data_IF_243406344058
#
_entry.id   IF_243406344058
#
_cell.length_a   1.000
_cell.length_b   1.000
_cell.length_c   1.000
_cell.angle_alpha   90.00
_cell.angle_beta   90.00
_cell.angle_gamma   90.00
#
_symmetry.space_group_name_H-M   'P 1'
#
loop_
_entity.id
_entity.type
_entity.pdbx_description
1 polymer ?
#
# COMPACT_ATOMS: atom_id res chain seq x y z
N UNK A 1 15.22 14.01 -11.40
CA UNK A 1 14.38 14.42 -10.16
C UNK A 1 13.15 12.98 -10.64
N UNK A 2 12.98 12.67 -9.38
CA UNK A 2 12.05 11.18 -9.48
C UNK A 2 10.64 11.57 -9.68
N UNK A 3 9.94 12.94 -8.52
CA UNK A 3 9.12 13.20 -7.99
C UNK A 3 9.18 15.01 -8.04
N UNK A 4 8.09 15.52 -7.92
CA UNK A 4 7.85 17.17 -7.25
C UNK A 4 6.26 16.93 -6.53
N UNK A 5 6.09 16.63 -4.83
CA UNK A 5 5.23 16.31 -4.37
C UNK A 5 4.99 17.66 -3.32
N UNK A 6 3.92 17.78 -2.72
CA UNK A 6 3.60 18.98 -1.73
C UNK A 6 4.81 19.35 -0.68
N UNK A 7 5.44 18.11 -0.18
CA UNK A 7 6.30 18.03 0.42
C UNK A 7 7.45 18.27 -0.03
N UNK A 8 8.13 18.42 -0.83
CA UNK A 8 9.31 18.60 -1.50
C UNK A 8 9.75 18.36 -2.87
N UNK A 9 10.85 17.91 -3.42
CA UNK A 9 11.23 17.44 -4.56
C UNK A 9 12.41 16.21 -4.30
N UNK A 10 11.76 15.27 -4.61
CA UNK A 10 12.88 13.96 -4.91
C UNK A 10 13.81 13.85 -6.35
N UNK A 11 14.84 13.67 -5.50
CA UNK A 11 16.04 13.62 -6.50
C UNK A 11 16.79 12.18 -6.15
N UNK A 12 16.93 11.35 -6.86
CA UNK A 12 17.82 10.26 -7.62
C UNK A 12 19.39 10.39 -7.35
N UNK A 13 20.01 10.63 -6.41
CA UNK A 13 21.75 11.22 -6.62
C UNK A 13 22.57 10.23 -7.23
N UNK A 14 23.53 10.48 -7.32
CA UNK A 14 24.78 9.76 -8.32
C UNK A 14 24.69 8.63 -8.00
N UNK A 15 25.27 7.08 -8.51
CA UNK A 15 25.35 6.49 -7.87
C UNK A 15 23.86 5.43 -8.44
N UNK A 16 22.81 5.97 -7.95
CA UNK A 16 21.26 5.13 -8.59
C UNK A 16 20.89 4.46 -6.89
N UNK A 17 21.49 4.76 -5.75
CA UNK A 17 21.26 3.90 -4.51
C UNK A 17 20.37 5.13 -3.24
N UNK A 18 20.53 5.78 -3.60
CA UNK A 18 19.43 6.88 -2.62
C UNK A 18 18.58 7.95 -3.38
N UNK A 19 18.20 8.59 -2.46
CA UNK A 19 17.07 9.26 -3.15
C UNK A 19 17.21 10.81 -1.77
N UNK A 20 16.82 11.91 -2.48
CA UNK A 20 17.23 12.86 -1.67
C UNK A 20 16.13 13.92 -1.87
N UNK A 21 14.62 13.89 -0.70
CA UNK A 21 13.63 14.84 -0.74
C UNK A 21 14.42 16.08 0.01
N UNK A 22 14.07 17.56 -1.17
CA UNK A 22 14.75 18.48 -0.69
C UNK A 22 13.46 19.68 -0.48
N UNK A 23 13.74 20.70 0.42
CA UNK A 23 12.45 21.77 0.09
C UNK A 23 12.47 22.16 -1.37
N UNK A 24 11.54 22.53 -2.48
CA UNK A 24 11.24 23.72 -3.73
C UNK A 24 11.37 24.50 -3.41
N UNK A 25 12.66 25.17 -3.63
CA UNK A 25 12.77 26.76 -3.66
C UNK A 25 12.06 27.61 -4.63
N UNK A 26 11.87 26.91 -5.95
CA UNK A 26 11.31 27.40 -6.95
C UNK A 26 9.85 27.61 -7.24
N UNK A 27 9.14 26.72 -6.18
CA UNK A 27 7.50 26.28 -6.20
C UNK A 27 6.44 26.73 -5.47
N UNK A 28 7.04 28.08 -4.69
CA UNK A 28 6.45 28.66 -3.88
C UNK A 28 7.06 29.81 -3.49
N UNK A 29 6.15 30.45 -2.50
CA UNK A 29 6.01 31.58 -1.82
C UNK A 29 6.68 31.17 -0.70
N UNK A 30 7.46 32.55 0.37
CA UNK A 30 7.55 31.55 1.71
C UNK A 30 6.85 30.94 2.70
N UNK A 31 5.47 31.30 2.47
CA UNK A 31 4.42 30.06 2.82
C UNK A 31 4.80 28.70 2.53
N UNK A 32 4.55 28.16 1.24
CA UNK A 32 4.89 26.50 0.42
C UNK A 32 6.23 26.34 1.19
N UNK A 33 7.28 26.93 1.32
CA UNK A 33 8.75 26.63 1.87
C UNK A 33 8.86 26.42 3.27
N UNK A 34 7.67 27.29 4.15
CA UNK A 34 7.71 26.74 5.85
C UNK A 34 7.00 26.03 5.86
N UNK A 35 6.28 25.44 4.94
CA UNK A 35 5.30 24.30 5.03
C UNK A 35 6.23 22.72 4.97
N UNK A 36 6.79 22.83 3.87
CA UNK A 36 7.78 22.03 3.21
C UNK A 36 8.68 21.77 4.41
N UNK A 37 9.36 22.58 4.91
CA UNK A 37 9.86 22.31 5.75
C UNK A 37 9.83 21.70 7.17
N UNK A 38 8.65 22.17 7.40
CA UNK A 38 7.85 21.39 8.18
C UNK A 38 7.47 20.13 8.54
N UNK A 39 7.42 19.79 7.23
CA UNK A 39 6.90 18.26 6.67
C UNK A 39 7.95 17.69 6.58
N UNK A 40 9.42 18.49 6.54
CA UNK A 40 10.66 17.57 6.38
C UNK A 40 10.81 17.07 7.71
N UNK A 41 10.60 18.08 8.68
CA UNK A 41 11.33 17.77 9.80
C UNK A 41 10.20 16.61 10.97
N UNK A 42 9.23 16.35 10.25
CA UNK A 42 8.00 15.96 11.02
C UNK A 42 8.62 14.36 10.48
N UNK A 43 8.86 14.28 9.38
CA UNK A 43 9.37 13.15 8.18
C UNK A 43 10.92 12.21 8.57
N UNK A 44 11.78 13.43 9.11
CA UNK A 44 12.97 13.21 9.97
C UNK A 44 12.69 12.41 11.22
N UNK A 45 11.72 13.27 12.14
CA UNK A 45 11.10 12.71 13.40
C UNK A 45 10.80 11.68 13.80
N UNK A 46 10.23 10.84 12.52
CA UNK A 46 9.29 9.88 12.23
C UNK A 46 10.59 8.97 12.49
N UNK A 47 11.04 8.93 11.10
CA UNK A 47 12.21 8.29 10.64
C UNK A 47 13.04 7.79 12.08
N UNK A 48 13.88 8.78 12.72
CA UNK A 48 14.56 8.70 14.12
C UNK A 48 13.71 8.32 14.75
N UNK A 49 12.54 7.96 15.28
CA UNK A 49 11.57 7.43 16.03
C UNK A 49 11.70 5.84 15.76
N UNK A 50 11.52 5.58 14.35
CA UNK A 50 11.50 3.80 13.87
C UNK A 50 12.28 2.89 14.28
N UNK A 51 12.48 2.06 14.12
CA UNK A 51 14.04 1.36 14.02
C UNK A 51 14.62 1.18 12.70
N UNK A 52 15.89 1.71 13.03
CA UNK A 52 16.67 2.04 11.82
C UNK A 52 16.66 0.98 10.23
N UNK A 53 16.38 -0.35 10.38
CA UNK A 53 16.81 -1.16 9.84
C UNK A 53 15.61 -2.31 9.56
N UNK A 54 14.09 -1.67 10.14
CA UNK A 54 12.84 -2.60 10.21
C UNK A 54 12.94 -2.52 8.39
N UNK A 55 12.24 -3.78 8.34
CA UNK A 55 12.82 -4.17 6.41
C UNK A 55 10.66 -3.75 6.03
N UNK A 56 9.82 -3.32 6.77
CA UNK A 56 9.01 -2.58 5.95
C UNK A 56 8.99 -1.30 6.04
N UNK A 57 9.98 -0.78 6.15
CA UNK A 57 10.41 0.50 5.82
C UNK A 57 11.54 1.28 5.06
N UNK A 58 11.29 2.25 4.10
CA UNK A 58 11.69 2.52 3.57
C UNK A 58 13.30 3.31 4.63
N UNK A 59 14.52 2.55 3.80
CA UNK A 59 15.34 2.91 4.82
C UNK A 59 16.46 4.13 4.57
N UNK A 60 16.26 4.70 5.94
CA UNK A 60 16.70 6.24 6.68
C UNK A 60 18.25 6.26 6.27
N UNK A 61 18.99 6.85 5.70
CA UNK A 61 19.84 7.14 5.23
C UNK A 61 21.19 8.23 6.03
N UNK A 62 19.95 9.32 6.28
CA UNK A 62 20.33 10.66 6.83
C UNK A 62 19.38 11.59 6.73
N UNK A 63 20.16 12.83 7.07
CA UNK A 63 19.22 14.36 7.35
C UNK A 63 19.93 14.77 7.08
N UNK A 64 19.87 16.54 7.02
CA UNK A 64 20.41 17.75 7.09
C UNK A 64 19.22 19.09 7.11
N UNK A 65 19.32 19.67 8.28
CA UNK A 65 18.80 21.00 8.27
C UNK A 65 19.60 21.97 9.20
N UNK A 66 19.35 23.15 8.25
CA UNK A 66 20.19 24.44 9.20
C UNK A 66 19.58 25.14 10.03
N UNK A 67 18.73 24.69 10.77
CA UNK A 67 17.34 25.32 11.78
C UNK A 67 16.68 26.51 10.55
N UNK A 68 16.25 26.65 9.45
CA UNK A 68 15.70 27.49 8.49
C UNK A 68 15.00 27.14 7.37
N UNK A 69 15.46 27.14 6.20
CA UNK A 69 14.82 26.74 5.19
C UNK A 69 15.40 25.98 4.20
N UNK A 70 16.61 24.92 4.82
CA UNK A 70 16.73 24.05 3.98
C UNK A 70 17.11 22.96 5.09
N UNK A 71 16.32 21.99 4.72
CA UNK A 71 16.21 20.89 5.06
C UNK A 71 15.86 19.79 3.88
N UNK A 72 16.70 18.32 4.26
CA UNK A 72 17.07 17.52 3.32
C UNK A 72 16.51 15.83 4.19
N UNK A 73 16.52 15.19 3.71
CA UNK A 73 16.38 13.44 4.03
C UNK A 73 16.62 12.81 3.13
N UNK A 74 17.44 11.81 2.97
CA UNK A 74 18.23 10.90 2.39
C UNK A 74 17.90 9.33 2.72
N UNK A 75 16.92 8.89 1.91
CA UNK A 75 16.24 7.40 2.21
C UNK A 75 16.71 6.51 0.86
N UNK A 76 16.98 5.32 1.23
CA UNK A 76 17.21 3.98 0.07
C UNK A 76 16.01 4.52 -1.31
N UNK A 77 16.71 4.23 -2.31
CA UNK A 77 16.23 4.40 -3.50
C UNK A 77 15.10 2.81 -3.95
N UNK A 78 14.06 3.28 -4.27
CA UNK A 78 13.33 1.73 -4.34
C UNK A 78 13.14 1.83 -5.93
N UNK A 79 13.57 0.82 -6.39
CA UNK A 79 14.00 0.53 -8.18
C UNK A 79 12.54 -0.06 -8.75
N UNK A 80 12.01 -0.36 -8.12
CA UNK A 80 10.21 -0.84 -8.21
C UNK A 80 9.22 0.29 -8.37
N UNK A 81 9.69 1.27 -8.07
CA UNK A 81 8.23 2.47 -8.04
C UNK A 81 7.41 2.35 -6.72
N UNK A 82 6.29 3.07 -7.02
CA UNK A 82 5.00 2.91 -5.68
C UNK A 82 4.58 1.53 -6.45
N UNK A 83 3.59 0.56 -5.21
CA UNK A 83 2.37 0.03 -5.40
C UNK A 83 1.58 -0.11 -6.50
N UNK A 84 1.58 1.41 -6.04
CA UNK A 84 0.11 2.16 -7.25
C UNK A 84 0.88 2.02 -8.76
N UNK A 85 2.41 2.30 -8.98
CA UNK A 85 2.78 3.01 -10.13
C UNK A 85 3.28 1.56 -10.86
N UNK A 86 3.37 0.53 -9.93
CA UNK A 86 3.83 -0.90 -10.34
C UNK A 86 2.69 -1.60 -10.94
N UNK A 87 1.57 -1.49 -9.85
CA UNK A 87 0.38 -2.03 -10.45
C UNK A 87 -0.20 -1.58 -12.41
N UNK A 88 0.07 -0.27 -12.44
CA UNK A 88 -0.52 0.47 -13.16
C UNK A 88 0.93 0.11 -14.43
N UNK A 89 1.40 -0.52 -14.10
CA UNK A 89 2.53 -1.13 -15.34
C UNK A 89 3.88 0.29 -15.49
N UNK A 90 4.35 0.61 -14.68
CA UNK A 90 5.41 1.66 -14.59
C UNK A 90 6.28 1.02 -13.79
N UNK A 91 7.43 0.55 -13.91
CA UNK A 91 8.56 0.45 -13.32
C UNK A 91 9.21 2.03 -13.57
N UNK A 92 10.28 1.98 -12.18
CA UNK A 92 11.10 3.85 -12.34
C UNK A 92 11.90 3.74 -13.95
N UNK A 93 11.86 3.11 -14.30
CA UNK A 93 12.97 2.99 -15.38
C UNK A 93 12.18 3.20 -16.74
N UNK A 94 10.62 2.65 -16.88
CA UNK A 94 9.95 2.94 -17.80
C UNK A 94 8.86 3.91 -17.41
N UNK A 95 8.50 4.41 -16.10
CA UNK A 95 8.19 5.89 -15.93
C UNK A 95 8.84 7.24 -16.39
N UNK A 96 10.52 7.05 -15.97
CA UNK A 96 11.01 8.19 -16.54
C UNK A 96 11.50 8.38 -17.94
N UNK A 97 11.08 7.12 -18.69
CA UNK A 97 10.67 6.91 -20.37
C UNK A 97 10.02 7.43 -20.71
N UNK A 98 8.80 7.23 -20.36
CA UNK A 98 7.39 7.12 -20.24
C UNK A 98 6.63 8.42 -19.82
N UNK A 99 7.36 9.30 -19.01
CA UNK A 99 6.90 10.61 -18.48
C UNK A 99 6.89 11.59 -19.86
N UNK A 100 8.17 11.37 -20.73
CA UNK A 100 8.27 11.69 -22.54
C UNK A 100 6.94 11.59 -23.23
N UNK A 101 6.77 10.06 -23.25
CA UNK A 101 5.49 9.59 -23.89
C UNK A 101 3.93 10.29 -23.88
N UNK A 102 3.94 9.97 -22.20
CA UNK A 102 2.69 10.21 -21.78
C UNK A 102 1.20 11.12 -22.26
N UNK A 103 2.31 12.16 -22.43
CA UNK A 103 1.33 13.30 -23.04
C UNK A 103 1.09 13.05 -24.61
N UNK A 104 1.41 11.66 -25.15
CA UNK A 104 1.17 11.36 -26.46
C UNK A 104 0.64 10.33 -26.47
N UNK A 105 0.62 9.26 -25.19
CA UNK A 105 0.00 8.05 -25.12
C UNK A 105 -1.84 8.40 -24.54
N UNK A 106 -1.84 7.36 -25.84
CA UNK A 106 -3.94 7.21 -26.01
C UNK A 106 -4.51 7.21 -24.31
N UNK A 107 -5.44 6.63 -24.52
CA UNK A 107 -6.41 6.71 -23.27
C UNK A 107 -6.29 4.48 -23.37
N UNK A 108 -6.39 4.38 -24.48
CA UNK A 108 -6.53 2.81 -25.18
C UNK A 108 -5.03 1.91 -24.73
N UNK A 109 -4.06 2.95 -25.08
CA UNK A 109 -3.13 2.41 -24.81
C UNK A 109 -2.54 2.11 -23.38
N UNK A 110 -2.90 3.16 -22.67
CA UNK A 110 -2.67 3.07 -21.06
C UNK A 110 -3.82 1.70 -20.69
N UNK A 111 -4.63 2.00 -20.80
CA UNK A 111 -5.67 0.29 -20.70
C UNK A 111 -5.15 -0.77 -21.04
N UNK A 112 -4.09 -0.77 -22.33
CA UNK A 112 -3.82 -2.24 -22.59
C UNK A 112 -2.21 -2.22 -22.66
N UNK A 113 -1.65 -1.59 -21.37
CA UNK A 113 -0.30 -1.92 -20.63
C UNK A 113 -1.19 -1.91 -19.38
N UNK A 114 -1.38 -1.64 -18.68
CA UNK A 114 -2.44 -1.64 -17.53
C UNK A 114 -2.54 -3.43 -17.37
N UNK A 115 -3.92 -4.03 -18.32
CA UNK A 115 -4.41 -4.94 -18.71
C UNK A 115 -3.05 -6.25 -18.58
N UNK A 116 -2.36 -5.97 -19.86
CA UNK A 116 -0.56 -6.69 -19.31
C UNK A 116 0.30 -6.66 -18.33
N UNK A 117 0.22 -5.32 -17.46
CA UNK A 117 0.38 -5.67 -16.15
C UNK A 117 -0.22 -6.44 -15.36
N UNK A 118 -1.62 -6.59 -15.15
CA UNK A 118 -2.38 -7.15 -14.19
C UNK A 118 -2.26 -8.71 -14.67
N UNK A 119 -1.98 -9.00 -16.07
CA UNK A 119 -2.27 -10.32 -16.20
C UNK A 119 -0.67 -11.15 -16.08
N UNK A 120 0.71 -10.21 -15.62
CA UNK A 120 1.42 -10.56 -15.37
C UNK A 120 1.76 -10.83 -14.12
N UNK A 121 1.08 -10.21 -12.88
CA UNK A 121 1.08 -10.48 -11.26
C UNK A 121 0.31 -11.39 -10.97
N UNK A 122 0.62 -12.24 -10.34
CA UNK A 122 0.36 -13.27 -9.95
C UNK A 122 -0.10 -13.03 -8.72
N UNK A 123 -1.73 -13.82 -8.59
CA UNK A 123 -2.33 -13.45 -7.11
C UNK A 123 -1.00 -13.84 -5.67
N UNK A 124 -0.25 -14.72 -5.76
CA UNK A 124 0.49 -14.90 -4.92
C UNK A 124 1.54 -13.77 -4.59
N UNK A 125 1.88 -13.25 -5.14
CA UNK A 125 2.34 -12.04 -4.87
C UNK A 125 1.88 -10.71 -4.87
N UNK A 126 -0.14 -10.48 -4.90
CA UNK A 126 -0.71 -9.97 -4.30
C UNK A 126 -1.33 -10.13 -2.81
N UNK A 127 -1.05 -10.91 -2.37
CA UNK A 127 -1.01 -12.00 -0.85
C UNK A 127 -0.30 -11.81 -0.21
N UNK A 128 1.16 -11.40 -0.72
CA UNK A 128 2.38 -11.35 -0.26
C UNK A 128 2.64 -9.49 -0.05
N UNK A 129 2.31 -9.04 -0.82
CA UNK A 129 2.04 -7.27 -0.61
C UNK A 129 0.91 -6.73 0.37
N UNK A 130 -0.41 -7.33 0.60
CA UNK A 130 -1.44 -7.09 1.31
C UNK A 130 -0.86 -7.42 2.94
N UNK A 131 -0.32 -8.36 2.85
CA UNK A 131 0.14 -8.87 3.87
C UNK A 131 1.57 -7.92 4.71
N UNK A 132 2.57 -7.94 3.32
CA UNK A 132 3.72 -7.20 4.23
C UNK A 132 3.41 -5.56 4.30
N UNK A 133 2.44 -5.14 3.55
CA UNK A 133 1.42 -3.25 3.81
C UNK A 133 1.06 -3.60 5.16
N UNK A 134 0.33 -4.45 5.45
CA UNK A 134 -0.48 -4.22 6.86
C UNK A 134 0.31 -4.93 8.27
N UNK A 135 1.69 -5.95 7.92
CA UNK A 135 2.71 -6.09 8.80
C UNK A 135 3.14 -4.78 9.42
N UNK A 136 3.76 -3.88 7.86
CA UNK A 136 4.58 -2.67 8.15
C UNK A 136 3.45 -1.77 9.17
N UNK A 137 2.02 -1.57 8.72
CA UNK A 137 1.14 -0.72 9.37
C UNK A 137 1.12 -0.93 10.75
N UNK A 138 0.89 -2.18 11.05
CA UNK A 138 1.09 -2.72 12.47
C UNK A 138 2.62 -2.66 13.35
N UNK A 139 2.78 -2.28 12.29
CA UNK A 139 4.83 -2.00 13.25
C UNK A 139 4.56 -0.33 13.54
N UNK A 140 4.16 -0.05 12.66
CA UNK A 140 4.20 1.74 13.00
C UNK A 140 3.06 1.62 14.45
N UNK A 141 1.87 1.53 14.44
CA UNK A 141 0.98 1.46 15.60
C UNK A 141 1.46 0.52 16.71
N UNK A 142 2.25 -0.32 16.59
CA UNK A 142 3.18 -0.59 17.82
C UNK A 142 3.97 0.21 18.52
N UNK A 143 4.46 1.20 17.82
CA UNK A 143 5.81 2.10 18.16
C UNK A 143 4.68 3.37 18.17
N UNK A 144 3.40 3.55 18.48
CA UNK A 144 2.48 4.94 18.65
C UNK A 144 2.57 5.64 17.54
N UNK A 145 2.78 5.35 16.28
CA UNK A 145 2.96 5.65 15.07
C UNK A 145 2.00 5.68 14.29
N UNK A 146 0.71 6.52 13.99
CA UNK A 146 -0.04 6.74 12.86
C UNK A 146 0.72 7.35 11.50
N UNK A 147 0.90 6.97 10.37
CA UNK A 147 1.00 6.93 9.32
C UNK A 147 0.05 8.09 8.44
N UNK A 148 -1.10 8.53 8.80
CA UNK A 148 -2.17 9.37 8.30
C UNK A 148 -2.42 10.03 6.96
N UNK A 149 -1.39 8.49 6.28
CA UNK A 149 -1.87 8.58 4.82
C UNK A 149 -1.50 7.52 3.71
N UNK A 150 -1.98 6.09 4.30
CA UNK A 150 -1.97 4.68 4.18
C UNK A 150 -2.94 4.73 2.52
N UNK A 151 -1.77 4.92 1.92
CA UNK A 151 -2.08 4.27 0.20
C UNK A 151 -0.80 3.68 -0.99
N UNK A 152 -1.51 2.52 -1.20
CA UNK A 152 -0.31 2.00 -2.55
C UNK A 152 1.18 3.16 -3.45
N UNK A 153 0.57 4.14 -3.55
CA UNK A 153 1.26 5.26 -3.83
C UNK A 153 2.85 5.89 -2.51
N UNK A 154 2.29 5.36 -0.95
CA UNK A 154 3.05 5.34 -0.06
C UNK A 154 3.94 4.40 0.27
N UNK A 155 3.89 3.09 -0.74
CA UNK A 155 4.39 2.14 -0.66
C UNK A 155 5.58 1.54 -1.66
N UNK A 156 6.64 1.75 -1.75
CA UNK A 156 7.63 1.65 -2.37
C UNK A 156 8.02 0.18 -2.71
N UNK A 157 8.50 -0.38 -3.68
CA UNK A 157 8.44 -1.81 -4.13
C UNK A 157 10.29 -2.18 -3.94
N UNK A 158 11.16 -2.69 -3.13
CA UNK A 158 12.57 -2.54 -3.05
C UNK A 158 12.98 -3.83 -4.11
N UNK A 159 14.01 -3.68 -5.04
CA UNK A 159 14.42 -4.49 -5.38
C UNK A 159 14.32 -6.23 -6.30
N UNK A 160 13.58 -6.74 -4.78
CA UNK A 160 12.87 -7.93 -4.47
C UNK A 160 11.75 -7.66 -4.92
N UNK A 161 10.73 -6.64 -4.91
CA UNK A 161 9.53 -6.70 -5.29
C UNK A 161 8.66 -6.66 -3.68
N UNK A 162 9.38 -6.92 -2.76
CA UNK A 162 8.74 -7.08 -1.13
C UNK A 162 8.90 -4.91 -1.03
N UNK A 163 7.40 -4.70 -0.08
CA UNK A 163 7.16 -3.58 0.38
C UNK A 163 7.49 -2.79 1.29
N UNK A 164 7.67 -1.65 0.97
CA UNK A 164 8.57 -0.32 2.25
C UNK A 164 7.97 0.95 2.12
N UNK A 165 7.34 0.73 3.22
CA UNK A 165 6.41 2.07 3.38
C UNK A 165 7.21 3.20 3.42
N UNK A 166 7.05 4.52 2.89
CA UNK A 166 7.48 5.86 3.24
C UNK A 166 6.92 6.86 3.12
N UNK A 167 7.09 8.49 3.31
CA UNK A 167 6.52 9.34 3.24
C UNK A 167 5.83 10.08 4.58
N UNK A 168 7.02 9.50 5.75
CA UNK A 168 6.00 9.93 7.45
C UNK A 168 5.54 11.35 7.19
N UNK A 169 5.74 12.14 6.35
CA UNK A 169 5.86 13.54 6.41
C UNK A 169 4.59 14.02 7.01
N UNK A 170 3.32 13.63 6.80
CA UNK A 170 1.87 13.83 7.78
C UNK A 170 2.25 13.33 8.99
N UNK A 171 2.76 11.81 9.55
CA UNK A 171 2.49 11.12 10.43
C UNK A 171 2.66 12.02 11.60
N UNK A 172 1.34 10.86 12.31
CA UNK A 172 1.59 11.37 13.88
C UNK A 172 2.64 10.56 14.66
N UNK A 173 3.30 10.73 15.15
CA UNK A 173 4.64 9.97 16.21
C UNK A 173 4.60 10.68 17.59
N UNK A 174 3.87 9.37 18.30
CA UNK A 174 3.60 9.44 19.68
C UNK A 174 2.29 10.76 20.14
N UNK A 175 1.44 10.63 19.10
CA UNK A 175 0.39 11.39 19.53
C UNK A 175 0.45 12.78 19.08
N UNK A 176 1.38 13.26 18.27
CA UNK A 176 1.75 14.73 17.72
C UNK A 176 0.51 15.01 16.76
N UNK A 177 -0.03 16.00 16.57
CA UNK A 177 -0.43 16.40 15.63
C UNK A 177 -0.35 16.04 14.22
N UNK A 178 -1.01 15.43 13.39
CA UNK A 178 -0.55 15.07 12.00
C UNK A 178 -1.00 16.79 11.39
N UNK A 179 0.00 16.34 9.78
CA UNK A 179 0.05 17.28 9.23
C UNK A 179 -0.56 16.54 7.43
N UNK A 180 -1.06 15.69 7.55
CA UNK A 180 -1.79 15.25 6.54
C UNK A 180 -3.08 14.75 6.25
N UNK A 181 -4.21 14.78 5.64
CA UNK A 181 -5.14 13.90 5.69
C UNK A 181 -5.41 13.03 4.50
N UNK A 182 -6.21 11.68 4.77
CA UNK A 182 -6.10 10.73 3.93
C UNK A 182 -6.41 11.28 2.22
N UNK A 183 -5.94 10.41 1.41
CA UNK A 183 -6.54 10.71 -0.03
C UNK A 183 -8.20 10.49 -0.46
N UNK A 184 -8.70 10.96 -0.83
CA UNK A 184 -10.44 10.42 -0.84
C UNK A 184 -10.58 8.65 -0.64
N UNK A 185 -10.20 8.28 -1.56
CA UNK A 185 -10.27 7.06 -1.67
C UNK A 185 -9.88 6.02 -0.25
N UNK A 186 -9.47 6.22 0.62
CA UNK A 186 -8.41 5.92 1.64
C UNK A 186 -9.07 6.54 2.36
N UNK A 187 -9.69 7.47 2.45
CA UNK A 187 -10.17 8.28 3.70
C UNK A 187 -12.06 7.95 4.09
N UNK A 188 -11.42 7.17 5.78
CA UNK A 188 -12.99 7.19 6.73
C UNK A 188 -14.21 8.06 6.48
N UNK A 189 -15.00 7.56 6.20
CA UNK A 189 -16.22 8.62 6.14
C UNK A 189 -16.10 8.97 7.97
N UNK A 190 -16.19 10.27 7.98
CA UNK A 190 -16.40 10.79 9.49
C UNK A 190 -16.77 12.22 9.55
N UNK A 191 -17.05 12.60 10.77
CA UNK A 191 -17.15 14.43 10.66
C UNK A 191 -15.92 14.72 10.59
N UNK A 192 -15.08 15.58 9.89
CA UNK A 192 -13.72 16.17 9.96
C UNK A 192 -12.98 16.73 10.96
N UNK A 193 -14.15 17.25 12.21
CA UNK A 193 -13.56 17.64 13.81
C UNK A 193 -12.86 16.02 14.23
N UNK A 194 -13.50 14.73 13.73
CA UNK A 194 -13.32 13.64 14.52
C UNK A 194 -11.59 13.56 14.27
N UNK A 195 -11.21 12.75 15.12
CA UNK A 195 -9.72 12.42 15.57
C UNK A 195 -9.53 11.38 14.24
N UNK A 196 -8.02 11.58 14.22
CA UNK A 196 -7.18 10.66 13.10
C UNK A 196 -7.13 9.58 14.46
N UNK A 197 -7.26 8.13 14.09
CA UNK A 197 -6.95 7.15 14.92
C UNK A 197 -6.33 6.00 14.01
N UNK A 198 -6.18 4.76 14.66
CA UNK A 198 -6.16 3.38 14.19
C UNK A 198 -7.47 2.81 13.47
N UNK A 199 -8.69 3.55 13.44
CA UNK A 199 -9.84 2.99 12.94
C UNK A 199 -9.64 4.01 11.56
N UNK A 200 -9.39 4.70 11.51
CA UNK A 200 -9.07 5.62 10.08
C UNK A 200 -7.92 5.22 9.34
N UNK A 201 -7.11 4.94 9.76
CA UNK A 201 -5.95 3.76 9.09
C UNK A 201 -6.70 2.20 8.78
N UNK A 202 -7.23 1.75 9.21
CA UNK A 202 -7.92 0.60 8.76
C UNK A 202 -8.62 0.56 8.17
N UNK A 203 -9.68 1.90 7.97
CA UNK A 203 -10.05 1.69 6.74
C UNK A 203 -9.59 2.29 5.43
N UNK A 204 -8.62 2.56 5.44
CA UNK A 204 -7.26 2.81 4.40
C UNK A 204 -6.72 1.91 4.24
N UNK A 205 -6.38 0.97 5.04
CA UNK A 205 -5.85 -0.49 4.81
C UNK A 205 -6.96 -1.71 3.91
N UNK A 206 -8.13 -1.47 4.33
CA UNK A 206 -9.42 -1.90 3.79
C UNK A 206 -8.88 -1.60 1.68
N UNK A 207 -9.14 -0.60 1.77
CA UNK A 207 -8.96 0.42 0.46
C UNK A 207 -7.51 0.06 -0.46
N UNK A 208 -6.05 -0.14 0.45
CA UNK A 208 -5.32 -0.29 0.11
C UNK A 208 -5.38 -1.87 -0.43
N UNK A 209 -5.50 -2.33 0.27
CA UNK A 209 -5.90 -4.06 0.21
C UNK A 209 -6.65 -4.31 -1.28
N UNK A 210 -7.80 -4.20 -1.21
CA UNK A 210 -8.60 -3.59 -2.43
C UNK A 210 -7.77 -3.34 -3.70
N UNK A 211 -6.85 -2.25 -3.31
CA UNK A 211 -6.23 -1.45 -4.35
C UNK A 211 -5.09 -2.45 -4.93
N UNK A 212 -4.39 -3.42 -4.01
CA UNK A 212 -3.55 -4.37 -4.03
C UNK A 212 -3.82 -5.48 -5.18
N UNK A 213 -4.69 -5.71 -4.54
CA UNK A 213 -5.89 -7.05 -4.84
C UNK A 213 -6.42 -7.29 -6.77
N UNK A 214 -6.89 -5.68 -6.75
CA UNK A 214 -7.53 -5.70 -8.13
C UNK A 214 -6.44 -4.53 -9.15
N UNK A 215 -5.61 -4.09 -8.63
CA UNK A 215 -4.50 -3.45 -9.41
C UNK A 215 -5.54 -1.89 -9.50
N UNK A 216 -6.34 -1.52 -9.11
CA UNK A 216 -7.12 -0.48 -9.36
C UNK A 216 -7.69 0.16 -8.14
N UNK A 217 -7.97 1.31 -7.89
CA UNK A 217 -8.12 2.32 -6.73
C UNK A 217 -9.97 1.77 -6.37
N UNK A 218 -10.50 1.88 -5.45
CA UNK A 218 -11.78 2.08 -5.07
C UNK A 218 -12.53 2.54 -5.51
N UNK A 219 -13.78 2.39 -6.67
CA UNK A 219 -14.01 3.48 -7.71
C UNK A 219 -13.50 4.56 -8.26
N UNK A 220 -12.08 3.52 -9.18
CA UNK A 220 -11.08 4.50 -9.53
C UNK A 220 -11.72 5.34 -10.59
N UNK A 221 -12.61 4.97 -11.23
CA UNK A 221 -13.43 6.23 -12.32
C UNK A 221 -14.49 7.15 -12.23
N UNK A 222 -15.08 6.90 -11.04
CA UNK A 222 -15.83 7.96 -10.00
C UNK A 222 -15.08 9.38 -9.47
N UNK A 223 -15.87 10.69 -9.42
CA UNK A 223 -15.14 11.58 -9.31
C UNK A 223 -14.79 11.51 -7.75
N UNK A 224 -13.96 12.18 -6.89
CA UNK A 224 -13.41 12.45 -5.78
C UNK A 224 -15.16 12.46 -4.88
N UNK A 225 -15.91 13.73 -5.21
CA UNK A 225 -16.99 13.90 -4.63
C UNK A 225 -17.85 13.25 -4.24
N UNK A 226 -18.18 12.50 -5.44
CA UNK A 226 -19.01 10.97 -5.44
C UNK A 226 -18.98 9.94 -4.40
N UNK A 227 -17.27 9.84 -4.51
CA UNK A 227 -16.70 8.95 -3.58
C UNK A 227 -17.23 9.04 -2.38
N UNK A 228 -16.69 10.39 -2.05
CA UNK A 228 -17.06 10.58 -0.81
C UNK A 228 -18.78 10.56 0.23
N UNK A 229 -19.73 11.23 -1.07
CA UNK A 229 -21.23 10.62 -0.74
C UNK A 229 -21.30 9.22 -1.03
N UNK A 230 -20.70 8.22 -2.05
CA UNK A 230 -20.85 6.52 -1.51
C UNK A 230 -20.58 6.13 -0.46
N UNK A 231 -18.95 6.52 0.55
CA UNK A 231 -19.06 6.35 1.48
C UNK A 231 -19.63 6.76 2.63
N UNK A 232 -20.09 7.88 2.42
CA UNK A 232 -21.06 8.42 3.41
C UNK A 232 -22.10 7.68 3.58
N UNK A 233 -22.62 7.28 2.47
CA UNK A 233 -23.87 6.24 2.62
C UNK A 233 -23.41 4.69 2.78
N UNK A 234 -22.53 4.99 3.05
CA UNK A 234 -21.50 3.06 3.88
C UNK A 234 -21.51 2.50 2.21
N UNK A 235 -21.96 2.76 0.77
CA UNK A 235 -21.98 2.38 -0.31
C UNK A 235 -20.22 1.60 -0.60
N UNK A 236 -19.85 0.35 -1.10
CA UNK A 236 -18.41 -0.25 -0.76
C UNK A 236 -18.46 -0.48 -2.49
N UNK A 237 -17.20 -0.27 -3.05
CA UNK A 237 -17.08 -1.53 -4.14
C UNK A 237 -17.54 -2.91 -3.87
N UNK A 238 -17.72 -3.72 -5.08
CA UNK A 238 -17.84 -4.73 -5.39
C UNK A 238 -17.36 -5.49 -4.99
N UNK A 239 -17.27 -6.88 -4.16
CA UNK A 239 -16.18 -7.61 -3.67
C UNK A 239 -16.51 -8.77 -4.30
N UNK A 240 -17.70 -9.18 -5.24
CA UNK A 240 -18.11 -10.48 -5.57
C UNK A 240 -17.80 -10.83 -6.79
N UNK A 241 -17.46 -9.61 -7.34
CA UNK A 241 -16.74 -10.40 -8.84
C UNK A 241 -17.68 -10.49 -10.14
N UNK A 242 -18.55 -10.42 -9.75
CA UNK A 242 -19.78 -9.65 -10.76
C UNK A 242 -19.65 -8.31 -10.94
N UNK A 243 -19.43 -7.22 -10.80
CA UNK A 243 -19.14 -5.97 -11.54
C UNK A 243 -17.34 -6.11 -12.18
N UNK A 244 -16.67 -6.93 -11.69
CA UNK A 244 -15.25 -7.35 -11.93
C UNK A 244 -15.34 -8.32 -13.56
N UNK A 245 -16.93 -8.86 -14.05
CA UNK A 245 -16.73 -9.29 -14.84
C UNK A 245 -17.03 -8.03 -16.20
N UNK A 246 -17.95 -7.32 -15.95
CA UNK A 246 -18.72 -6.61 -16.83
C UNK A 246 -17.82 -5.51 -17.39
N UNK A 247 -16.83 -5.22 -16.35
CA UNK A 247 -15.59 -4.29 -17.07
C UNK A 247 -14.34 -5.27 -17.87
N UNK A 248 -14.87 -5.76 -19.08
CA UNK A 248 -13.59 -6.21 -19.91
C UNK A 248 -12.68 -5.39 -20.17
N UNK A 249 -11.77 -5.11 -19.84
CA UNK A 249 -10.31 -5.07 -20.27
C UNK A 249 -10.21 -5.47 -22.02
N UNK A 250 -10.69 -4.26 -22.51
CA UNK A 250 -10.63 -4.53 -24.26
C UNK A 250 -9.77 -5.31 -24.64
N UNK A 251 -8.95 -6.23 -24.97
CA UNK A 251 -7.95 -6.52 -25.32
C UNK A 251 -7.20 -7.65 -25.04
N UNK A 252 -7.73 -8.82 -24.51
CA UNK A 252 -6.92 -10.24 -24.01
C UNK A 252 -7.09 -10.65 -25.05
N UNK A 253 -6.49 -11.41 -25.63
CA UNK A 253 -6.54 -12.60 -26.73
C UNK A 253 -6.06 -13.83 -25.78
N UNK A 254 -5.66 -13.57 -24.92
CA UNK A 254 -4.88 -15.04 -24.07
C UNK A 254 -5.97 -16.44 -23.72
N UNK A 255 -5.66 -17.39 -24.46
CA UNK A 255 -6.69 -18.89 -23.86
C UNK A 255 -6.77 -19.24 -22.31
N UNK A 256 -6.42 -18.44 -21.53
CA UNK A 256 -6.94 -17.72 -20.08
C UNK A 256 -8.47 -17.25 -20.00
N UNK A 257 -9.48 -18.04 -19.25
CA UNK A 257 -10.40 -17.40 -19.31
C UNK A 257 -9.94 -15.97 -18.42
N UNK A 258 -10.86 -15.17 -18.42
CA UNK A 258 -10.47 -13.73 -17.70
C UNK A 258 -11.22 -14.51 -16.36
N UNK A 259 -10.13 -14.98 -15.59
CA UNK A 259 -10.04 -15.41 -14.21
C UNK A 259 -9.87 -14.25 -13.14
N UNK A 260 -11.08 -13.12 -13.29
CA UNK A 260 -11.22 -12.22 -12.99
C UNK A 260 -10.22 -11.84 -12.16
N UNK A 261 -8.62 -10.42 -12.34
CA UNK A 261 -7.89 -10.10 -11.62
C UNK A 261 -8.31 -10.02 -9.54
N UNK A 262 -7.48 -10.86 -9.17
CA UNK A 262 -7.28 -10.94 -7.90
C UNK A 262 -8.43 -11.80 -7.09
N UNK A 263 -8.84 -12.87 -8.22
CA UNK A 263 -10.07 -13.32 -7.56
C UNK A 263 -9.38 -14.70 -6.36
N UNK A 264 -10.04 -14.90 -5.35
CA UNK A 264 -9.69 -16.61 -4.56
C UNK A 264 -10.11 -17.57 -5.31
N UNK A 265 -9.38 -18.57 -6.10
CA UNK A 265 -9.51 -20.05 -6.39
C UNK A 265 -10.73 -20.59 -5.99
N UNK A 266 -10.72 -20.38 -4.20
CA UNK A 266 -11.65 -21.01 -3.48
C UNK A 266 -13.18 -20.06 -3.05
N UNK A 267 -12.73 -19.05 -3.15
CA UNK A 267 -14.20 -18.48 -2.99
C UNK A 267 -15.31 -18.37 -4.31
N UNK A 268 -14.51 -17.66 -4.90
CA UNK A 268 -15.11 -17.06 -6.33
C UNK A 268 -15.08 -15.33 -5.96
N UNK A 269 -14.19 -14.94 -4.97
CA UNK A 269 -14.82 -13.86 -4.45
C UNK A 269 -13.28 -13.13 -4.84
N UNK A 270 -13.18 -11.62 -4.46
CA UNK A 270 -12.23 -11.17 -4.30
C UNK A 270 -11.08 -11.72 -3.62
N UNK A 271 -9.62 -12.11 -3.12
CA UNK A 271 -8.59 -12.38 -2.44
C UNK A 271 -8.95 -11.52 -0.96
N UNK A 272 -9.39 -11.72 -0.24
CA UNK A 272 -9.18 -10.63 1.50
C UNK A 272 -10.69 -10.02 1.19
N UNK A 273 -11.92 -10.38 0.88
CA UNK A 273 -13.04 -9.60 0.11
C UNK A 273 -13.79 -9.66 1.55
N UNK A 274 -13.63 -10.46 2.75
CA UNK A 274 -14.11 -10.71 3.62
C UNK A 274 -12.97 -9.30 5.20
N UNK A 275 -12.15 -9.36 4.74
CA UNK A 275 -11.10 -8.72 5.58
C UNK A 275 -11.27 -6.72 4.64
N UNK A 276 -11.59 -6.70 3.63
CA UNK A 276 -12.16 -5.06 3.43
C UNK A 276 -12.80 -4.89 3.59
N UNK A 277 -14.32 -5.74 3.75
CA UNK A 277 -15.40 -5.33 4.03
C UNK A 277 -15.67 -4.61 5.30
N UNK A 278 -14.66 -5.85 6.31
CA UNK A 278 -14.48 -5.50 7.89
C UNK A 278 -13.87 -3.99 8.05
N UNK A 279 -12.76 -3.64 7.27
CA UNK A 279 -11.97 -2.78 7.23
C UNK A 279 -13.07 -1.52 6.84
N UNK A 280 -13.70 -1.49 6.08
CA UNK A 280 -15.13 -0.41 5.87
C UNK A 280 -15.88 -0.11 6.83
N UNK A 281 -16.57 -1.26 7.05
CA UNK A 281 -17.69 -1.35 7.82
C UNK A 281 -16.82 -0.98 9.35
N UNK A 282 -15.87 -0.82 9.61
CA UNK A 282 -15.20 -0.25 10.95
C UNK A 282 -15.06 -1.25 12.46
N UNK A 283 -15.19 -2.75 11.30
CA UNK A 283 -15.32 -3.76 12.57
C UNK A 283 -14.08 -4.55 13.28
N UNK A 284 -13.12 -4.40 12.44
CA UNK A 284 -11.47 -4.24 13.11
C UNK A 284 -11.24 -2.95 14.20
N UNK A 285 -10.90 -3.59 15.26
CA UNK A 285 -9.94 -2.41 16.31
C UNK A 285 -8.36 -2.44 16.15
N UNK A 286 -7.44 -3.22 15.26
CA UNK A 286 -6.48 -2.90 15.20
C UNK A 286 -5.90 -3.36 13.59
N UNK A 287 -4.87 -2.59 13.44
CA UNK A 287 -4.22 -3.49 11.84
C UNK A 287 -3.87 -4.86 12.57
N UNK A 288 -3.28 -5.33 13.50
CA UNK A 288 -3.24 -6.31 13.90
C UNK A 288 -3.95 -7.67 13.83
N UNK A 289 -5.25 -7.05 13.72
CA UNK A 289 -6.52 -8.03 13.70
C UNK A 289 -6.23 -8.14 12.00
N UNK A 290 -6.65 -6.88 11.48
CA UNK A 290 -6.38 -7.18 10.19
C UNK A 290 -5.19 -8.20 9.89
N UNK A 291 -4.27 -8.13 9.93
CA UNK A 291 -2.58 -8.88 9.97
C UNK A 291 -3.50 -10.93 9.33
N UNK A 292 -4.08 -10.51 10.76
CA UNK A 292 -4.25 -11.96 11.43
C UNK A 292 -5.58 -12.66 10.25
N UNK A 293 -6.38 -12.13 10.50
CA UNK A 293 -7.81 -11.95 9.03
C UNK A 293 -6.74 -12.44 7.43
N UNK A 294 -5.80 -11.76 7.28
CA UNK A 294 -5.36 -11.93 6.25
C UNK A 294 -4.38 -13.10 5.94
N UNK A 295 -3.84 -13.52 7.03
CA UNK A 295 -2.93 -15.04 7.35
C UNK A 295 -4.02 -16.52 7.47
N UNK A 296 -4.92 -15.81 7.39
CA UNK A 296 -6.43 -17.30 8.09
C UNK A 296 -7.10 -17.16 6.57
N UNK A 297 -7.08 -16.13 6.31
CA UNK A 297 -7.55 -16.56 4.69
C UNK A 297 -6.54 -17.09 3.17
N UNK A 298 -4.95 -16.87 3.83
CA UNK A 298 -3.82 -16.86 2.73
C UNK A 298 -3.74 -18.31 2.65
N UNK A 299 -3.70 -18.63 4.72
CA UNK A 299 -3.44 -20.64 4.76
C UNK A 299 -4.55 -21.32 4.23
N UNK A 300 -6.31 -20.88 4.16
CA UNK A 300 -7.70 -21.53 3.63
C UNK A 300 -7.45 -21.67 1.86
N UNK A 301 -6.75 -20.17 1.61
CA UNK A 301 -6.31 -19.98 -0.15
C UNK A 301 -5.63 -20.93 -0.86
N UNK A 302 -4.49 -21.13 0.13
CA UNK A 302 -3.11 -21.57 -0.83
C UNK A 302 -2.39 -23.30 -0.64
N UNK A 303 -2.15 -23.51 -1.23
CA UNK A 303 -1.59 -25.09 -0.97
C UNK A 303 -0.56 -25.42 -0.11
N UNK A 304 0.54 -25.87 0.41
CA UNK A 304 1.47 -25.46 1.00
C UNK A 304 2.75 -25.14 0.33
N UNK A 305 2.92 -25.40 -0.51
CA UNK A 305 4.22 -25.11 -1.74
C UNK A 305 4.44 -23.20 -1.57
N UNK A 306 2.91 -22.80 -2.26
CA UNK A 306 2.00 -21.56 -2.40
C UNK A 306 2.68 -21.15 -0.87
N UNK A 307 2.15 -21.63 -0.01
CA UNK A 307 2.34 -21.35 1.25
C UNK A 307 3.78 -20.80 2.23
N UNK A 308 4.84 -21.73 1.36
CA UNK A 308 6.00 -21.98 1.84
C UNK A 308 6.54 -20.34 1.54
N UNK A 309 6.25 -20.63 0.29
CA UNK A 309 6.86 -19.50 -0.85
C UNK A 309 6.58 -18.13 -0.30
N UNK A 310 5.08 -17.66 -0.04
CA UNK A 310 4.44 -16.84 0.38
C UNK A 310 5.46 -16.06 2.24
N UNK A 311 5.43 -17.45 2.88
CA UNK A 311 5.89 -17.39 4.05
C UNK A 311 7.74 -16.44 3.77
N UNK A 312 8.36 -17.59 3.19
CA UNK A 312 9.98 -17.25 2.68
C UNK A 312 9.81 -15.63 1.97
N UNK A 313 9.52 -15.12 1.19
CA UNK A 313 8.97 -13.68 0.38
C UNK A 313 8.57 -12.70 1.42
N UNK A 314 7.56 -12.93 2.18
CA UNK A 314 6.79 -11.49 2.84
C UNK A 314 7.33 -12.26 4.22
N UNK A 315 8.49 -12.81 4.30
CA UNK A 315 8.90 -12.83 6.42
C UNK A 315 7.79 -13.29 7.31
N UNK A 316 6.69 -13.36 6.83
CA UNK A 316 5.52 -14.02 7.80
C UNK A 316 4.88 -15.26 8.01
N UNK A 317 4.70 -15.69 8.86
CA UNK A 317 5.35 -17.20 9.09
C UNK A 317 3.58 -17.57 8.56
N UNK A 318 3.00 -18.70 7.75
CA UNK A 318 1.95 -19.05 7.63
C UNK A 318 1.85 -20.62 7.52
N UNK A 319 1.49 -21.22 8.51
CA UNK A 319 1.33 -22.76 8.75
C UNK A 319 -0.07 -23.15 9.01
N UNK A 320 -0.43 -24.40 7.92
CA UNK A 320 -1.80 -24.90 8.17
C UNK A 320 -1.40 -25.62 10.01
N UNK A 321 -2.18 -25.71 10.45
CA UNK A 321 -2.20 -26.14 11.73
C UNK A 321 -2.03 -27.32 11.55
N UNK A 322 -1.09 -28.06 12.30
CA UNK A 322 -0.95 -29.56 12.12
C UNK A 322 -2.34 -30.14 12.65
N UNK A 323 -2.70 -31.31 11.74
CA UNK A 323 -3.85 -31.47 12.09
C UNK A 323 -3.39 -33.47 13.25
N UNK A 324 -2.86 -32.42 14.39
CA UNK A 324 -3.03 -33.28 15.17
C UNK A 324 -4.27 -33.76 15.75
N UNK A 325 -4.78 -34.77 15.26
CA UNK A 325 -5.85 -35.76 15.75
C UNK A 325 -5.57 -36.19 17.11
N UNK A 326 -6.29 -36.00 18.33
CA UNK A 326 -6.35 -36.31 19.83
C UNK A 326 -5.24 -37.88 19.58
N UNK A 327 -4.01 -37.53 20.07
CA UNK A 327 -2.79 -38.75 20.05
C UNK A 327 -4.25 -39.80 20.58
N UNK A 328 -4.75 -41.24 19.88
CA UNK A 328 -4.42 -42.11 20.56
C UNK A 328 -3.83 -42.44 21.66
N UNK A 329 -4.08 -42.57 23.17
CA UNK A 329 -3.46 -43.05 23.87
C UNK A 329 -4.29 -44.27 23.95
N UNK A 330 -3.26 -45.17 22.97
CA UNK A 330 -3.35 -46.51 23.15
C UNK A 330 -3.15 -46.88 24.51
N UNK A 331 -3.53 -46.87 25.86
CA UNK A 331 -3.32 -47.66 27.25
C UNK A 331 -3.30 -49.21 26.78
N UNK A 332 -2.11 -49.64 26.27
CA UNK A 332 -1.89 -51.04 26.57
C UNK A 332 -2.01 -51.44 27.99
N UNK A 333 -3.48 -51.99 27.96
CA UNK A 333 -4.17 -52.58 28.72
C UNK A 333 -3.68 -53.99 28.39
N UNK A 334 -2.94 -54.89 28.60
CA UNK A 334 -2.28 -56.21 28.41
C UNK A 334 -1.66 -56.70 29.45
#
# INVERSE_FOLDING_TARGET
MLGAGNSGTVILLPGGTRVQKIVSFWRGDDFVIKEQCKSLRNEIAAYKHLPQDHHRFAKFLGSSDNGKDRVTIDLEYLPNNTLHEYLRGYTVREFLDTKRRDDEETRADKERRMSRRHDSIPLLQRACWALEAVDGISALHALNVLHCDIKPENMGLDAQLNVRIFDFAGSSVCGSEPMSMESTRYHKPRNPRDYYGVDTECFALGSSIYHIVTGVRPYDKVPDEEVEHLYARQEFPDLYGEALKDEPLKGSTGNTAPDTIGTSPVTGMLLFADAIRKCWYGEFATSAEILEALKSEVVRTFNEEDLRYISEKSGIELEKEATGGPAANHSDDQ
#
